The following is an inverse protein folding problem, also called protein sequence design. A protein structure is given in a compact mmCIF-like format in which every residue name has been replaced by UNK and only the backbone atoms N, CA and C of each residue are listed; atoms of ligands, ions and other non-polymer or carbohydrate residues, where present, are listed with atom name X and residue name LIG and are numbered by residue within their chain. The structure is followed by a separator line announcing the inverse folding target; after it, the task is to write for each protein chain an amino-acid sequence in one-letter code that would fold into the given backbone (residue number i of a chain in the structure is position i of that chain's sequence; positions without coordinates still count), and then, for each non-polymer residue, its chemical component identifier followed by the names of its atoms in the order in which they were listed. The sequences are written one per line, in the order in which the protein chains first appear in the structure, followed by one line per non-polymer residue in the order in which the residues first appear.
data_IF_113833582619
#
_entry.id   IF_113833582619
#
_cell.length_a   1.000
_cell.length_b   1.000
_cell.length_c   1.000
_cell.angle_alpha   90.00
_cell.angle_beta   90.00
_cell.angle_gamma   90.00
#
_symmetry.space_group_name_H-M   'P 1'
#
loop_
_entity.id
_entity.type
_entity.pdbx_description
1 polymer ?
#
# COMPACT_ATOMS: atom_id res chain seq x y z
N UNK A 1 -5.22 -35.98 14.12
CA UNK A 1 -4.47 -35.01 14.01
C UNK A 1 -4.29 -33.72 13.80
N UNK A 2 -3.59 -32.84 14.32
CA UNK A 2 -3.68 -31.44 14.20
C UNK A 2 -2.61 -30.57 12.59
N UNK A 3 -3.64 -30.68 12.12
CA UNK A 3 -3.18 -29.96 10.87
C UNK A 3 -2.16 -28.49 10.95
N UNK A 4 -1.09 -28.77 10.37
CA UNK A 4 -0.59 -27.66 10.65
C UNK A 4 -1.25 -26.01 10.04
N UNK A 5 -0.89 -24.81 10.77
CA UNK A 5 -1.63 -23.78 9.89
C UNK A 5 -0.54 -23.94 8.47
N UNK A 6 0.31 -24.18 8.06
CA UNK A 6 0.85 -23.86 7.17
C UNK A 6 -0.02 -25.09 5.96
N UNK A 7 0.29 -25.83 6.50
CA UNK A 7 -0.41 -27.21 5.39
C UNK A 7 -1.69 -26.75 4.94
N UNK A 8 -2.53 -26.23 5.94
CA UNK A 8 -4.17 -25.39 5.82
C UNK A 8 -3.95 -24.21 4.61
N UNK A 9 -3.00 -23.50 4.76
CA UNK A 9 -3.00 -22.89 3.56
C UNK A 9 -2.71 -23.10 2.61
N UNK A 10 -1.66 -24.39 2.43
CA UNK A 10 -1.33 -25.08 0.93
C UNK A 10 -2.91 -25.64 0.52
N UNK A 11 -3.83 -26.04 1.37
CA UNK A 11 -4.80 -27.06 1.26
C UNK A 11 -5.72 -25.92 0.41
N UNK A 12 -5.62 -24.79 1.17
CA UNK A 12 -6.88 -23.50 0.33
C UNK A 12 -6.49 -23.20 -0.42
N UNK A 13 -5.13 -22.80 -1.31
CA UNK A 13 -5.15 -22.52 -2.49
C UNK A 13 -4.87 -23.72 -3.73
N UNK A 14 -4.88 -24.98 -3.02
CA UNK A 14 -5.13 -25.97 -4.04
C UNK A 14 -6.50 -26.07 -4.36
N UNK A 15 -7.41 -25.86 -3.33
CA UNK A 15 -8.72 -26.07 -3.55
C UNK A 15 -9.12 -24.73 -4.00
N UNK A 16 -8.92 -23.69 -3.85
CA UNK A 16 -9.30 -22.41 -4.69
C UNK A 16 -8.47 -22.86 -6.20
N UNK A 17 -7.50 -23.07 -6.78
CA UNK A 17 -6.85 -23.12 -7.77
C UNK A 17 -8.04 -24.37 -8.16
N UNK A 18 -8.48 -25.27 -8.19
CA UNK A 18 -9.23 -26.66 -8.70
C UNK A 18 -10.81 -25.63 -8.80
N UNK A 19 -11.22 -24.85 -7.85
CA UNK A 19 -12.46 -24.00 -8.16
C UNK A 19 -12.43 -23.70 -8.87
N UNK A 20 -11.57 -22.97 -9.63
CA UNK A 20 -11.08 -21.97 -10.84
C UNK A 20 -10.52 -22.63 -12.02
N UNK A 21 -10.58 -24.12 -12.16
CA UNK A 21 -9.53 -25.28 -12.90
C UNK A 21 -8.21 -24.31 -13.52
N UNK A 22 -7.50 -24.00 -12.43
CA UNK A 22 -6.12 -23.91 -12.29
C UNK A 22 -5.32 -24.50 -11.75
N UNK A 23 -3.53 -25.06 -12.39
CA UNK A 23 -2.92 -25.91 -11.74
C UNK A 23 -2.33 -25.05 -10.99
N UNK A 24 -2.13 -26.08 -9.59
CA UNK A 24 -1.69 -25.43 -8.26
C UNK A 24 -0.69 -25.78 -8.07
N UNK A 25 0.17 -26.14 -8.73
CA UNK A 25 1.59 -26.70 -9.31
C UNK A 25 1.80 -27.31 -10.60
N UNK A 26 2.99 -26.40 -11.28
CA UNK A 26 3.34 -25.11 -11.38
C UNK A 26 2.02 -23.92 -11.32
N UNK A 27 2.18 -23.27 -10.43
CA UNK A 27 1.14 -22.01 -10.72
C UNK A 27 2.01 -20.91 -11.21
N UNK A 28 1.17 -20.32 -12.08
CA UNK A 28 1.57 -19.22 -12.67
C UNK A 28 0.98 -18.33 -11.48
N UNK A 29 2.37 -16.87 -11.64
CA UNK A 29 2.68 -15.67 -10.92
C UNK A 29 1.10 -14.88 -10.79
N UNK A 30 0.36 -14.76 -11.92
CA UNK A 30 -0.83 -14.61 -12.20
C UNK A 30 -1.94 -14.76 -11.41
N UNK A 31 -1.80 -16.12 -10.85
CA UNK A 31 -2.28 -17.43 -10.27
C UNK A 31 -2.29 -17.16 -8.81
N UNK A 32 -1.16 -16.57 -8.03
CA UNK A 32 -1.20 -16.61 -6.97
C UNK A 32 -1.15 -14.66 -6.57
N UNK A 33 -1.14 -13.73 -7.67
CA UNK A 33 -1.61 -12.75 -7.30
C UNK A 33 -2.94 -12.85 -7.29
N UNK A 34 -3.70 -13.38 -8.04
CA UNK A 34 -5.45 -13.29 -8.30
C UNK A 34 -5.54 -14.16 -6.98
N UNK A 35 -5.43 -14.76 -6.85
CA UNK A 35 -5.63 -15.50 -5.27
C UNK A 35 -5.36 -15.04 -3.95
N UNK A 36 -4.29 -14.21 -3.92
CA UNK A 36 -4.04 -13.40 -3.03
C UNK A 36 -4.87 -11.92 -2.91
N UNK A 37 -5.28 -11.45 -4.31
CA UNK A 37 -6.64 -10.75 -4.11
C UNK A 37 -7.79 -11.24 -3.55
N UNK A 38 -8.16 -12.34 -3.94
CA UNK A 38 -9.20 -12.98 -3.48
C UNK A 38 -9.27 -13.41 -1.73
N UNK A 39 -8.21 -13.25 -1.19
CA UNK A 39 -7.70 -13.12 -0.16
C UNK A 39 -8.15 -12.14 0.51
N UNK A 40 -7.89 -11.00 -0.11
CA UNK A 40 -8.23 -9.96 1.02
C UNK A 40 -9.30 -9.37 1.46
N UNK A 41 -10.38 -10.03 1.31
CA UNK A 41 -11.80 -9.84 1.58
C UNK A 41 -12.19 -10.67 3.17
N UNK A 42 -11.36 -11.50 3.30
CA UNK A 42 -11.48 -12.68 4.40
C UNK A 42 -10.25 -12.47 5.48
N UNK A 43 -8.66 -12.05 4.71
CA UNK A 43 -7.69 -12.24 5.53
C UNK A 43 -7.11 -10.92 5.78
N UNK A 44 -6.45 -10.41 6.94
CA UNK A 44 -5.39 -9.28 7.08
C UNK A 44 -4.04 -9.42 6.16
N UNK A 45 -3.52 -8.64 5.88
CA UNK A 45 -2.29 -8.31 4.81
C UNK A 45 -1.44 -9.15 5.52
N UNK A 46 -0.66 -9.22 6.98
CA UNK A 46 0.15 -10.19 7.35
C UNK A 46 -0.34 -11.60 7.56
N UNK A 47 -1.03 -12.10 7.16
CA UNK A 47 -1.66 -13.64 7.37
C UNK A 47 -1.66 -13.70 5.87
N UNK A 48 -1.80 -13.13 4.90
CA UNK A 48 -1.58 -13.10 3.56
C UNK A 48 -0.76 -13.47 2.74
N UNK A 49 0.31 -12.67 3.79
CA UNK A 49 2.29 -12.87 3.18
C UNK A 49 2.63 -13.88 3.72
N UNK A 50 1.44 -14.75 4.90
CA UNK A 50 2.56 -16.15 5.53
C UNK A 50 1.90 -16.89 3.87
N UNK A 51 0.63 -16.59 4.27
CA UNK A 51 -0.14 -17.77 2.72
C UNK A 51 1.02 -17.99 2.09
N UNK A 52 1.37 -16.56 1.33
CA UNK A 52 2.15 -16.54 -0.03
C UNK A 52 3.72 -17.38 0.16
N UNK A 53 4.02 -16.89 0.96
CA UNK A 53 5.57 -17.81 1.60
C UNK A 53 5.75 -19.13 1.89
N UNK A 54 4.32 -20.00 2.44
CA UNK A 54 3.90 -21.15 2.49
C UNK A 54 4.01 -21.75 1.01
N UNK A 55 2.76 -21.48 0.27
CA UNK A 55 2.67 -21.69 -1.07
C UNK A 55 4.23 -21.43 -1.76
N UNK A 56 5.03 -20.41 -1.97
CA UNK A 56 5.99 -20.40 -2.40
C UNK A 56 6.99 -21.60 -1.90
N UNK A 57 7.50 -22.39 -0.44
CA UNK A 57 8.08 -22.73 -0.24
C UNK A 57 7.29 -24.36 -0.56
N UNK A 58 5.76 -24.49 -1.39
CA UNK A 58 5.45 -26.04 -1.55
C UNK A 58 5.91 -25.86 -3.10
N UNK A 59 6.31 -25.07 -3.91
CA UNK A 59 6.74 -25.26 -5.12
C UNK A 59 8.45 -25.00 -5.01
N UNK A 60 9.05 -25.05 -4.01
CA UNK A 60 9.94 -24.74 -4.12
C UNK A 60 10.45 -26.58 -3.46
N UNK A 61 9.98 -27.24 -2.39
CA UNK A 61 9.79 -28.33 -2.07
C UNK A 61 9.45 -29.53 -3.05
N UNK A 62 8.65 -29.08 -4.04
CA UNK A 62 8.63 -29.61 -5.64
C UNK A 62 9.62 -29.25 -6.85
N UNK A 63 10.43 -28.52 -6.43
CA UNK A 63 11.63 -28.22 -7.34
C UNK A 63 11.13 -27.39 -8.69
N UNK A 64 10.02 -26.74 -8.61
CA UNK A 64 9.56 -25.61 -9.52
C UNK A 64 9.74 -24.44 -9.25
N UNK A 65 9.95 -23.54 -10.11
CA UNK A 65 9.60 -21.95 -10.27
C UNK A 65 8.85 -21.53 -9.26
N UNK A 66 9.49 -20.79 -7.98
CA UNK A 66 8.42 -20.03 -6.81
C UNK A 66 8.04 -18.81 -7.55
N UNK A 67 6.58 -18.78 -7.54
CA UNK A 67 5.76 -17.93 -8.18
C UNK A 67 5.70 -16.32 -7.43
N UNK A 68 6.34 -16.37 -6.25
CA UNK A 68 6.92 -15.26 -5.09
C UNK A 68 8.04 -14.49 -6.29
N UNK A 69 8.56 -14.72 -6.23
CA UNK A 69 9.64 -13.54 -7.33
C UNK A 69 9.51 -12.98 -8.41
N UNK A 70 8.12 -12.91 -8.89
CA UNK A 70 7.49 -12.24 -9.57
C UNK A 70 6.69 -10.84 -9.75
N UNK A 71 7.48 -10.25 -10.48
CA UNK A 71 6.65 -8.23 -10.12
C UNK A 71 5.42 -8.32 -9.73
N UNK A 72 4.93 -8.96 -10.84
CA UNK A 72 3.00 -8.67 -10.32
C UNK A 72 2.88 -9.31 -9.32
N UNK A 73 3.44 -10.15 -8.30
CA UNK A 73 3.25 -10.93 -7.06
C UNK A 73 3.73 -9.90 -6.16
N UNK A 74 4.79 -9.32 -6.36
CA UNK A 74 5.38 -8.15 -5.52
C UNK A 74 4.73 -7.10 -5.49
N UNK A 75 4.24 -6.37 -6.83
CA UNK A 75 3.38 -5.25 -6.88
C UNK A 75 2.08 -5.58 -6.19
N UNK A 76 1.52 -6.91 -6.34
CA UNK A 76 0.29 -7.03 -5.55
C UNK A 76 0.19 -6.85 -4.01
N UNK A 77 1.40 -7.57 -3.74
CA UNK A 77 1.24 -7.22 -2.08
C UNK A 77 1.71 -5.71 -1.75
N UNK A 78 2.09 -5.42 -2.22
CA UNK A 78 2.75 -3.74 -1.80
C UNK A 78 1.05 -2.60 -2.30
N UNK A 79 0.57 -2.93 -3.00
CA UNK A 79 -0.98 -2.55 -3.16
C UNK A 79 -1.92 -2.74 -1.84
N UNK A 80 -1.72 -4.07 -1.86
CA UNK A 80 -2.21 -4.87 -0.61
C UNK A 80 -1.73 -3.96 0.65
N UNK A 81 -0.62 -4.57 1.02
CA UNK A 81 0.21 -3.40 1.88
C UNK A 81 -0.43 -2.09 1.94
N UNK A 82 -0.41 -1.15 1.03
CA UNK A 82 -0.56 0.13 1.13
C UNK A 82 -2.14 -0.02 1.69
N UNK A 83 -3.02 -0.44 1.08
CA UNK A 83 -4.79 -0.53 1.41
C UNK A 83 -4.51 -0.71 2.79
N UNK A 84 -3.85 -1.59 3.34
CA UNK A 84 -3.99 -2.43 4.92
C UNK A 84 -3.49 -1.33 5.86
N UNK A 85 -2.54 -0.48 5.44
CA UNK A 85 -2.02 1.00 6.54
C UNK A 85 -2.87 1.68 6.42
N UNK A 86 -3.55 2.39 5.21
CA UNK A 86 -4.48 3.37 4.81
C UNK A 86 -5.54 3.23 6.06
N UNK A 87 -5.59 4.67 6.57
CA UNK A 87 -6.99 4.75 7.54
C UNK A 87 -8.40 4.71 6.46
N UNK A 88 -9.20 4.50 7.03
CA UNK A 88 -10.71 3.89 6.32
C UNK A 88 -11.07 4.81 5.63
N UNK A 89 -10.73 6.14 5.59
CA UNK A 89 -11.06 7.82 5.13
C UNK A 89 -10.71 8.31 3.68
N UNK A 90 -9.86 7.49 3.11
CA UNK A 90 -9.18 7.69 1.73
C UNK A 90 -10.25 7.89 0.83
N UNK A 91 -11.26 6.89 0.53
CA UNK A 91 -12.70 7.18 -0.08
C UNK A 91 -13.38 8.44 0.13
N UNK A 92 -13.66 9.23 1.37
CA UNK A 92 -14.02 10.20 1.73
C UNK A 92 -13.58 11.48 0.92
N UNK A 93 -13.54 11.56 -0.49
CA UNK A 93 -13.59 12.48 -1.64
C UNK A 93 -13.84 13.73 -1.08
N UNK A 94 -15.56 13.19 -1.46
CA UNK A 94 -16.50 14.52 -0.61
C UNK A 94 -16.77 14.22 1.01
N UNK A 95 -16.24 15.10 1.80
CA UNK A 95 -16.53 15.44 3.20
C UNK A 95 -17.56 16.37 3.47
N UNK A 96 -18.89 15.56 3.22
CA UNK A 96 -20.06 16.40 2.88
C UNK A 96 -19.98 17.48 4.49
N UNK A 97 -19.16 17.45 5.18
CA UNK A 97 -19.18 18.89 6.64
C UNK A 97 -18.12 19.88 5.88
N UNK A 98 -19.00 21.20 6.03
CA UNK A 98 -18.67 22.40 5.50
C UNK A 98 -17.04 22.48 6.19
N UNK A 99 -15.74 22.88 5.79
CA UNK A 99 -14.71 22.81 6.49
C UNK A 99 -14.65 24.10 7.10
N UNK A 100 -15.82 24.60 7.98
CA UNK A 100 -15.51 25.93 8.75
C UNK A 100 -15.36 25.73 9.72
N UNK A 101 -14.73 25.26 10.53
CA UNK A 101 -13.82 24.94 11.75
C UNK A 101 -13.76 26.47 12.13
N UNK A 102 -14.01 27.38 13.27
CA UNK A 102 -13.01 28.78 13.58
C UNK A 102 -11.76 27.68 13.91
N UNK A 103 -10.93 28.55 13.41
CA UNK A 103 -9.38 28.58 14.66
C UNK A 103 -9.28 29.55 15.30
N UNK A 104 -10.02 28.23 16.81
CA UNK A 104 -9.67 29.08 18.30
C UNK A 104 -8.10 28.84 18.31
N UNK A 105 -7.66 30.24 18.23
CA UNK A 105 -6.07 30.60 18.42
C UNK A 105 -5.71 30.67 19.77
N UNK A 106 -5.52 29.05 20.62
CA UNK A 106 -4.37 28.83 21.28
C UNK A 106 -3.32 29.86 21.35
N UNK A 107 -4.13 31.06 22.58
CA UNK A 107 -3.11 32.07 22.94
C UNK A 107 -1.54 31.16 23.70
N UNK A 108 -0.53 31.37 22.72
CA UNK A 108 1.13 31.10 23.09
C UNK A 108 1.06 31.68 24.56
N UNK A 109 1.58 31.46 25.28
CA UNK A 109 2.24 31.57 26.52
C UNK A 109 3.37 31.98 26.41
N UNK A 110 4.72 32.66 26.19
CA UNK A 110 5.69 32.95 26.14
C UNK A 110 6.89 32.57 26.70
N UNK A 111 6.72 30.98 26.28
CA UNK A 111 7.90 30.25 27.48
C UNK A 111 9.82 30.52 27.40
N UNK A 112 10.32 31.83 28.10
CA UNK A 112 11.36 32.07 27.76
C UNK A 112 12.37 30.65 28.07
N UNK A 113 13.16 30.98 26.94
CA UNK A 113 14.04 29.49 26.48
C UNK A 113 15.85 30.18 26.76
N UNK A 114 16.65 30.64 27.48
CA UNK A 114 17.63 30.61 27.17
C UNK A 114 18.32 29.29 27.52
N UNK A 115 19.22 29.30 26.28
CA UNK A 115 19.98 28.11 25.98
C UNK A 115 20.88 28.09 24.42
N UNK A 116 21.58 28.15 24.21
CA UNK A 116 22.64 28.86 22.55
C UNK A 116 22.62 27.50 21.42
N UNK A 117 22.60 27.93 20.75
CA UNK A 117 22.58 27.81 18.64
C UNK A 117 23.63 26.81 18.83
N UNK A 118 22.87 25.57 18.51
CA UNK A 118 23.64 24.56 17.97
C UNK A 118 23.45 24.41 16.54
N UNK A 119 24.81 24.85 15.82
CA UNK A 119 24.18 24.58 13.88
C UNK A 119 23.72 23.56 13.75
N UNK A 120 22.52 23.51 13.32
CA UNK A 120 22.07 22.56 12.56
C UNK A 120 21.84 22.87 11.16
N UNK A 121 22.83 21.94 10.40
CA UNK A 121 22.79 22.39 8.86
C UNK A 121 21.50 22.51 8.08
N UNK A 122 21.42 23.38 7.12
CA UNK A 122 19.99 23.80 6.43
C UNK A 122 19.54 23.04 5.58
N UNK A 123 18.77 21.73 5.87
CA UNK A 123 18.07 20.76 4.82
C UNK A 123 17.38 21.86 3.98
N UNK A 124 17.53 20.79 2.56
CA UNK A 124 17.17 21.97 1.46
C UNK A 124 15.65 22.11 1.48
N UNK A 125 14.76 23.49 1.48
CA UNK A 125 13.72 23.11 1.37
C UNK A 125 13.00 22.10 0.64
N UNK A 126 11.74 21.97 1.32
CA UNK A 126 10.64 21.12 -0.21
C UNK A 126 10.85 21.62 -1.45
N UNK A 127 10.49 21.21 -2.12
CA UNK A 127 10.43 21.35 -3.72
C UNK A 127 9.16 21.86 -3.71
N UNK A 128 8.46 22.92 -3.48
CA UNK A 128 6.93 23.63 -3.99
C UNK A 128 6.51 24.18 -4.79
N UNK A 129 5.36 23.05 -6.10
CA UNK A 129 4.59 23.19 -6.93
C UNK A 129 3.92 24.94 -6.59
N UNK A 130 4.33 25.36 -7.99
CA UNK A 130 3.71 26.96 -8.29
C UNK A 130 2.21 26.67 -7.49
N UNK A 131 1.44 27.53 -7.04
CA UNK A 131 -0.12 27.44 -6.42
C UNK A 131 -0.55 28.12 -7.48
N UNK A 132 0.02 29.18 -8.53
CA UNK A 132 -0.56 30.03 -9.75
C UNK A 132 0.20 29.89 -11.10
N UNK A 133 -0.76 29.39 -11.75
CA UNK A 133 0.13 29.46 -13.02
C UNK A 133 0.34 30.84 -13.68
N UNK A 134 1.10 30.83 -14.63
CA UNK A 134 1.71 31.92 -15.33
C UNK A 134 0.72 32.45 -16.55
N UNK A 135 0.49 33.78 -16.14
CA UNK A 135 -0.55 34.65 -17.14
C UNK A 135 0.01 35.18 -18.08
N UNK A 136 0.33 34.42 -19.09
CA UNK A 136 0.62 35.22 -20.50
C UNK A 136 -0.01 36.51 -20.46
N UNK A 137 0.45 37.63 -20.82
CA UNK A 137 -0.21 38.98 -21.34
C UNK A 137 -0.07 38.66 -22.87
N UNK A 138 -1.28 38.42 -23.40
CA UNK A 138 -1.08 38.88 -24.67
C UNK A 138 -1.48 40.13 -25.18
N UNK A 139 -0.15 41.23 -25.50
CA UNK A 139 -0.47 42.62 -25.86
C UNK A 139 -1.61 42.24 -27.09
N UNK A 140 -2.64 42.78 -27.02
CA UNK A 140 -3.07 42.95 -29.11
C UNK A 140 -2.46 43.91 -29.90
N UNK A 141 -2.35 42.99 -30.88
CA UNK A 141 -1.74 43.87 -31.58
C UNK A 141 -2.35 44.83 -32.26
N UNK A 142 -2.49 46.06 -32.16
CA UNK A 142 -3.10 47.65 -32.89
C UNK A 142 -2.53 47.22 -34.42
N UNK A 143 -3.48 47.80 -34.85
CA UNK A 143 -3.80 47.41 -36.72
C UNK A 143 -2.82 49.05 -36.79
#
# INVERSE_FOLDING_TARGET
MRIKKADKAWLEFVRWCRGHGLKALPAHPWTLAAYARWCESRLKYPQIARNVIVIARAHLMACVPSPDRDPIVARTLSVMEERHRAPPLRAALFNLEPSCKPRIAKKRTPQKQDAEPAKRQASRPPRLLRTAPRLASRRPDTP
#
